data_IF_749466770072
#
_entry.id   IF_749466770072
#
_cell.length_a   1.000
_cell.length_b   1.000
_cell.length_c   1.000
_cell.angle_alpha   90.00
_cell.angle_beta   90.00
_cell.angle_gamma   90.00
#
_symmetry.space_group_name_H-M   'P 1'
#
loop_
_entity.id
_entity.type
_entity.pdbx_description
1 polymer ?
#
# COMPACT_ATOMS: atom_id res chain seq x y z
N UNK A 1 -34.44 3.25 -10.67
CA UNK A 1 -35.19 2.80 -9.27
C UNK A 1 -33.31 3.13 -9.01
N UNK A 2 -32.96 3.86 -8.19
CA UNK A 2 -32.10 5.01 -7.28
C UNK A 2 -31.70 3.69 -6.24
N UNK A 3 -30.58 3.03 -6.22
CA UNK A 3 -29.96 2.68 -4.80
C UNK A 3 -28.40 2.11 -5.51
N UNK A 4 -27.61 3.52 -5.32
CA UNK A 4 -26.12 3.92 -4.88
C UNK A 4 -25.91 4.08 -3.96
N UNK A 5 -26.36 3.54 -2.77
CA UNK A 5 -25.46 3.85 -1.35
C UNK A 5 -24.17 3.72 -1.39
N UNK A 6 -23.45 5.50 -1.75
CA UNK A 6 -22.20 5.60 -1.73
C UNK A 6 -21.61 5.24 -0.19
N UNK A 7 -21.23 4.14 0.16
CA UNK A 7 -20.32 3.87 1.27
C UNK A 7 -19.01 4.37 0.62
N UNK A 8 -18.58 5.49 0.37
CA UNK A 8 -17.39 5.90 0.33
C UNK A 8 -16.91 5.85 1.92
N UNK A 9 -15.65 5.17 1.91
CA UNK A 9 -14.71 5.19 2.82
C UNK A 9 -13.92 6.71 3.24
N UNK A 10 -14.75 7.13 4.33
CA UNK A 10 -13.81 8.71 4.43
C UNK A 10 -12.32 8.78 4.26
N UNK A 11 -11.70 9.17 3.89
CA UNK A 11 -9.77 9.25 3.99
C UNK A 11 -9.55 10.46 4.10
N UNK A 12 -8.73 10.68 4.89
CA UNK A 12 -7.47 11.82 5.16
C UNK A 12 -6.74 11.27 3.46
N UNK A 13 -6.35 12.82 2.79
CA UNK A 13 -4.51 12.94 2.18
C UNK A 13 -3.68 13.55 2.85
N UNK A 14 -2.74 12.96 2.70
CA UNK A 14 -1.46 13.22 3.34
C UNK A 14 -0.30 13.24 3.00
N UNK A 15 0.79 14.52 2.56
CA UNK A 15 1.80 14.99 1.22
C UNK A 15 2.26 13.61 1.96
N UNK A 16 3.28 13.25 0.61
CA UNK A 16 3.63 12.06 0.75
C UNK A 16 5.39 12.27 0.85
N UNK A 17 5.78 12.42 1.84
CA UNK A 17 7.68 12.52 1.71
C UNK A 17 7.93 11.76 0.89
N UNK A 18 9.48 11.49 1.04
CA UNK A 18 9.97 10.87 0.00
C UNK A 18 10.05 9.27 0.57
N UNK A 19 9.82 8.15 -0.59
CA UNK A 19 9.37 7.13 0.05
C UNK A 19 10.31 6.60 0.82
N UNK A 20 10.43 6.11 1.77
CA UNK A 20 11.01 4.79 2.36
C UNK A 20 11.85 6.39 3.47
N UNK A 21 11.74 7.10 3.32
CA UNK A 21 12.62 8.79 4.52
C UNK A 21 11.87 7.53 6.02
N UNK A 22 12.66 8.28 6.94
CA UNK A 22 11.69 8.77 7.76
C UNK A 22 10.95 9.55 8.45
N UNK A 23 10.76 9.99 8.01
CA UNK A 23 9.14 11.27 7.61
C UNK A 23 8.43 10.15 7.28
N UNK A 24 8.44 9.67 6.20
CA UNK A 24 7.22 8.65 5.43
C UNK A 24 7.02 7.78 6.23
N UNK A 25 7.89 7.15 7.42
CA UNK A 25 7.96 5.69 8.00
C UNK A 25 7.18 6.82 9.24
N UNK A 26 7.74 8.06 9.95
CA UNK A 26 6.93 8.48 10.94
C UNK A 26 5.01 8.58 10.52
N UNK A 27 4.90 9.04 10.20
CA UNK A 27 3.44 9.41 9.25
C UNK A 27 2.94 7.74 9.29
N UNK A 28 3.91 6.67 8.92
CA UNK A 28 3.13 5.53 8.71
C UNK A 28 3.02 5.25 10.52
N UNK A 29 4.05 5.06 11.29
CA UNK A 29 3.76 4.70 12.64
C UNK A 29 2.63 5.43 13.76
N UNK A 30 2.49 7.00 13.12
CA UNK A 30 1.76 7.16 14.13
C UNK A 30 0.63 8.53 13.81
N UNK A 31 -0.91 8.43 14.07
CA UNK A 31 -1.26 9.42 13.35
C UNK A 31 -1.32 10.84 14.80
N UNK A 32 -1.63 11.88 14.40
CA UNK A 32 -1.75 13.14 14.90
C UNK A 32 -2.07 13.26 16.50
N UNK A 33 -2.69 12.13 16.95
CA UNK A 33 -2.67 11.85 18.32
C UNK A 33 -2.01 11.30 18.79
N UNK A 34 -0.98 10.35 18.64
CA UNK A 34 0.41 10.00 18.95
C UNK A 34 -0.29 8.25 18.94
N UNK A 35 -1.32 7.89 17.92
CA UNK A 35 -1.99 6.70 18.22
C UNK A 35 -1.13 6.10 16.78
N UNK A 36 -0.51 4.72 17.42
CA UNK A 36 -0.18 4.07 16.38
C UNK A 36 -1.08 3.39 14.99
N UNK A 37 -0.35 3.53 14.24
CA UNK A 37 -0.98 3.41 12.69
C UNK A 37 0.14 2.46 12.00
N UNK A 38 -0.61 1.69 10.99
CA UNK A 38 -0.30 0.69 9.80
C UNK A 38 -0.16 0.81 8.65
N UNK A 39 1.01 0.56 7.82
CA UNK A 39 0.65 0.36 6.34
C UNK A 39 -0.07 -0.64 6.15
N UNK A 40 -0.59 -1.09 4.82
CA UNK A 40 -0.92 -1.52 4.01
C UNK A 40 -0.15 -3.19 4.15
N UNK A 41 1.21 -3.13 4.07
CA UNK A 41 2.14 -3.68 3.92
C UNK A 41 2.13 -4.66 5.40
N UNK A 42 2.02 -4.06 6.35
CA UNK A 42 1.71 -4.24 8.00
C UNK A 42 0.39 -5.41 8.29
N UNK A 43 -0.66 -5.34 7.46
CA UNK A 43 -1.42 -6.13 7.31
C UNK A 43 -1.31 -7.90 7.21
N UNK A 44 -0.73 -8.05 6.57
CA UNK A 44 -0.09 -9.98 6.46
C UNK A 44 0.48 -10.22 7.52
N UNK A 45 1.30 -9.45 8.44
CA UNK A 45 1.66 -9.86 9.81
C UNK A 45 0.82 -9.36 10.76
N UNK A 46 -0.32 -8.67 10.93
CA UNK A 46 -1.44 -8.56 11.56
C UNK A 46 -2.52 -10.04 11.36
N UNK A 47 -2.45 -10.15 10.59
CA UNK A 47 -3.61 -11.50 10.07
C UNK A 47 -2.52 -12.55 9.94
N UNK A 48 -1.44 -12.86 10.88
CA UNK A 48 -0.86 -14.10 10.77
C UNK A 48 -0.59 -14.30 9.36
N UNK A 49 -0.26 -13.99 8.12
CA UNK A 49 -0.51 -14.33 7.12
C UNK A 49 1.45 -14.21 6.34
N UNK A 50 1.74 -13.25 6.76
CA UNK A 50 3.18 -13.42 6.44
C UNK A 50 4.36 -14.16 6.64
N UNK A 51 5.36 -14.61 5.67
CA UNK A 51 6.10 -15.26 6.12
C UNK A 51 7.84 -14.82 6.49
N UNK A 52 7.57 -13.50 6.67
CA UNK A 52 8.47 -12.64 6.74
C UNK A 52 8.69 -11.94 8.17
N UNK A 53 7.39 -12.13 8.99
CA UNK A 53 7.51 -11.17 10.37
C UNK A 53 6.11 -11.70 11.19
N UNK A 54 5.73 -11.59 11.97
CA UNK A 54 4.84 -12.32 13.03
C UNK A 54 4.37 -11.04 13.47
N UNK A 55 2.90 -11.18 14.17
CA UNK A 55 2.63 -10.57 15.03
C UNK A 55 2.83 -9.58 16.28
N UNK A 56 3.95 -10.73 16.94
CA UNK A 56 4.91 -9.83 17.56
C UNK A 56 6.16 -9.46 17.21
N UNK A 57 6.39 -9.60 16.09
CA UNK A 57 7.52 -8.57 15.92
C UNK A 57 7.25 -7.20 15.14
N UNK A 58 6.22 -7.57 14.55
CA UNK A 58 5.48 -6.33 13.87
C UNK A 58 4.68 -5.21 15.49
N UNK A 59 4.55 -5.71 16.30
CA UNK A 59 4.01 -5.09 17.65
C UNK A 59 5.67 -4.88 18.24
N UNK A 60 6.41 -5.47 18.08
CA UNK A 60 7.78 -4.35 19.15
C UNK A 60 8.14 -3.31 17.93
N UNK A 61 8.41 -3.47 16.47
CA UNK A 61 8.65 -2.27 15.38
C UNK A 61 7.54 -1.38 15.64
N UNK A 62 6.58 -1.58 15.47
CA UNK A 62 5.70 -0.33 16.33
C UNK A 62 5.83 0.39 17.36
N UNK A 63 6.28 -0.77 18.44
CA UNK A 63 6.34 0.21 19.80
C UNK A 63 7.40 1.28 19.54
N UNK A 64 8.51 0.86 19.02
CA UNK A 64 9.54 2.14 19.21
C UNK A 64 9.76 2.69 17.49
N UNK A 65 10.76 3.97 17.40
CA UNK A 65 10.61 4.65 16.83
C UNK A 65 11.12 3.96 15.27
N UNK A 66 10.51 4.34 14.13
CA UNK A 66 10.99 3.67 13.04
C UNK A 66 12.47 3.61 12.46
N UNK A 67 12.86 2.78 12.29
CA UNK A 67 13.85 2.46 11.12
C UNK A 67 14.25 2.78 10.27
N UNK A 68 15.13 3.64 9.04
CA UNK A 68 15.08 3.49 8.10
C UNK A 68 15.76 2.30 7.84
N UNK A 69 15.48 1.08 6.67
CA UNK A 69 16.03 0.04 6.17
C UNK A 69 16.86 0.51 5.28
N UNK A 70 18.15 0.27 5.15
CA UNK A 70 19.24 -0.06 4.35
C UNK A 70 18.68 -0.36 2.58
N UNK A 71 19.21 -0.07 1.76
CA UNK A 71 19.00 -0.17 -0.39
C UNK A 71 19.48 -1.56 -0.44
N UNK A 72 18.23 -2.45 0.24
CA UNK A 72 18.30 -4.07 -0.11
C UNK A 72 17.96 -3.71 -1.69
N UNK A 73 18.94 -4.83 -2.51
CA UNK A 73 18.69 -5.14 -3.79
C UNK A 73 17.43 -5.64 -4.24
N UNK A 74 16.65 -6.49 -3.02
CA UNK A 74 15.18 -6.36 -3.61
C UNK A 74 14.36 -5.50 -3.72
N UNK A 75 14.34 -4.57 -2.60
CA UNK A 75 13.76 -3.06 -2.69
C UNK A 75 14.14 -2.51 -4.01
N UNK A 76 15.42 -2.17 -4.37
CA UNK A 76 16.15 -1.36 -5.72
C UNK A 76 15.67 -1.58 -6.61
N UNK A 77 15.37 -3.28 -6.88
CA UNK A 77 14.58 -4.29 -7.78
C UNK A 77 12.87 -2.92 -8.01
N UNK A 78 12.48 -3.30 -6.93
CA UNK A 78 11.60 -2.78 -7.20
C UNK A 78 10.97 -1.65 -7.59
N UNK A 79 11.57 -1.02 -6.53
CA UNK A 79 11.30 1.03 -6.93
C UNK A 79 12.39 1.51 -8.76
N UNK A 80 13.16 0.54 -9.33
CA UNK A 80 13.59 0.89 -10.21
C UNK A 80 12.49 0.48 -11.41
N UNK A 81 11.92 -0.99 -11.10
CA UNK A 81 11.39 -1.52 -11.86
C UNK A 81 9.43 -0.97 -12.22
N UNK A 82 8.82 -0.06 -11.13
CA UNK A 82 7.81 0.34 -10.39
C UNK A 82 7.51 1.08 -11.54
N UNK A 83 8.14 2.27 -12.15
CA UNK A 83 7.49 3.18 -12.93
C UNK A 83 7.05 2.56 -14.19
N UNK A 84 8.11 1.36 -15.26
CA UNK A 84 7.72 0.70 -16.20
C UNK A 84 6.50 -0.40 -15.97
N UNK A 85 5.83 -1.00 -14.87
CA UNK A 85 4.83 -1.69 -14.67
C UNK A 85 3.48 -0.38 -14.24
N UNK A 86 3.67 0.62 -14.18
CA UNK A 86 2.28 1.32 -14.11
C UNK A 86 2.26 1.98 -16.05
N UNK A 87 3.04 2.49 -16.30
CA UNK A 87 3.16 2.44 -17.78
C UNK A 87 2.62 1.13 -18.18
N UNK A 88 3.25 0.33 -18.10
CA UNK A 88 2.47 -0.99 -18.88
C UNK A 88 1.04 -1.15 -18.22
N UNK A 89 0.36 -1.24 -16.99
CA UNK A 89 -0.55 -1.09 -16.24
C UNK A 89 -1.48 -0.17 -17.27
N UNK A 90 -1.04 1.26 -17.50
CA UNK A 90 -1.92 2.54 -17.76
C UNK A 90 -1.86 1.98 -19.75
N UNK A 91 -1.33 1.23 -19.77
CA UNK A 91 -1.37 0.71 -21.25
C UNK A 91 -2.65 -0.60 -21.78
N UNK A 92 -2.26 -1.26 -20.48
CA UNK A 92 -3.67 -2.66 -20.99
C UNK A 92 -4.55 -2.28 -20.18
N UNK A 93 -5.02 -1.05 -19.34
CA UNK A 93 -6.17 -0.47 -19.03
C UNK A 93 -6.81 0.50 -19.76
N UNK A 94 -6.07 1.29 -20.42
CA UNK A 94 -6.10 2.28 -21.45
C UNK A 94 -6.62 3.43 -20.73
N UNK A 95 -5.97 4.12 -19.42
CA UNK A 95 -6.06 5.03 -18.19
C UNK A 95 -4.61 5.07 -18.04
N UNK A 96 -5.03 6.58 -17.61
CA UNK A 96 -3.32 7.22 -17.41
C UNK A 96 -3.55 6.91 -15.92
N UNK A 97 -2.78 5.81 -15.19
CA UNK A 97 -1.89 5.24 -14.44
C UNK A 97 -0.86 6.12 -14.06
N UNK A 98 -0.63 6.72 -12.77
CA UNK A 98 0.31 7.40 -12.06
C UNK A 98 0.93 7.31 -10.44
N UNK A 99 1.84 7.01 -10.25
CA UNK A 99 2.06 7.47 -8.60
C UNK A 99 1.60 8.82 -8.26
N UNK A 100 0.59 8.55 -7.13
CA UNK A 100 -0.15 9.76 -5.97
C UNK A 100 1.31 10.36 -5.27
N UNK A 101 1.45 11.76 -5.20
CA UNK A 101 2.05 12.72 -4.16
C UNK A 101 1.20 12.34 -2.80
N UNK A 102 0.23 11.85 -3.04
CA UNK A 102 0.07 11.72 -0.91
C UNK A 102 -0.44 10.13 -0.67
N UNK A 103 -0.18 10.25 0.46
CA UNK A 103 -0.95 9.05 1.24
C UNK A 103 -1.99 8.84 2.01
N UNK A 104 -3.04 7.71 1.94
CA UNK A 104 -4.23 8.08 2.18
C UNK A 104 -4.32 7.03 3.42
N UNK A 105 -5.12 7.69 4.29
CA UNK A 105 -5.36 7.23 5.62
C UNK A 105 -6.85 6.89 5.89
N UNK A 106 -7.14 5.95 6.63
CA UNK A 106 -8.98 5.19 6.85
C UNK A 106 -8.45 4.61 8.04
N UNK A 107 -9.39 4.83 9.53
CA UNK A 107 -8.88 4.12 10.42
C UNK A 107 -7.44 4.52 11.39
N UNK A 108 -6.88 2.79 11.14
CA UNK A 108 -5.46 2.15 11.60
C UNK A 108 -4.76 2.22 10.23
N UNK A 109 -4.81 2.47 9.04
CA UNK A 109 -4.16 2.23 7.97
C UNK A 109 -3.73 3.60 7.11
N UNK A 110 -2.46 3.42 7.38
CA UNK A 110 -2.35 4.85 6.37
C UNK A 110 -1.18 4.48 5.11
N UNK A 111 -1.80 4.14 4.11
CA UNK A 111 -1.40 3.51 3.03
C UNK A 111 -0.38 4.22 2.24
N UNK A 112 0.03 3.81 1.39
CA UNK A 112 1.09 4.37 0.01
C UNK A 112 0.50 3.53 -1.09
N UNK A 113 -0.10 4.05 -2.39
CA UNK A 113 -0.36 3.45 -3.35
C UNK A 113 1.06 3.55 -4.56
N UNK A 114 0.98 2.65 -5.00
CA UNK A 114 2.06 2.79 -5.98
C UNK A 114 1.80 3.34 -7.27
N UNK A 115 0.23 3.16 -7.97
CA UNK A 115 -0.49 4.11 -9.20
C UNK A 115 -1.69 4.16 -9.05
N UNK A 116 -1.95 5.09 -8.91
CA UNK A 116 -3.89 5.55 -9.14
C UNK A 116 -4.56 6.52 -10.64
N UNK A 117 -5.43 6.10 -10.78
CA UNK A 117 -5.77 6.97 -11.71
C UNK A 117 -6.52 8.67 -11.31
N UNK A 118 -6.54 8.23 -10.30
CA UNK A 118 -6.64 10.35 -10.25
C UNK A 118 -6.65 9.98 -8.56
N UNK A 119 -5.63 11.22 -8.02
CA UNK A 119 -5.46 10.99 -6.92
C UNK A 119 -6.02 11.57 -5.61
N UNK A 120 -7.29 12.56 -5.94
CA UNK A 120 -8.43 13.25 -4.88
C UNK A 120 -9.71 12.18 -5.04
N UNK A 121 -9.87 10.91 -6.01
CA UNK A 121 -10.54 10.16 -6.10
C UNK A 121 -10.70 9.10 -7.22
N UNK A 122 -9.42 8.41 -6.49
CA UNK A 122 -8.79 6.87 -7.31
C UNK A 122 -10.36 6.02 -7.53
N UNK A 123 -10.60 5.60 -8.55
CA UNK A 123 -11.36 4.65 -9.17
C UNK A 123 -10.60 3.29 -9.11
N UNK A 124 -9.53 3.71 -9.46
CA UNK A 124 -8.31 2.54 -10.03
C UNK A 124 -7.02 2.74 -9.14
N UNK A 125 -6.32 1.50 -8.71
CA UNK A 125 -5.54 1.52 -7.71
C UNK A 125 -4.70 0.40 -8.21
N UNK A 126 -3.26 0.78 -8.20
CA UNK A 126 -1.86 -0.52 -8.95
C UNK A 126 -1.54 -0.53 -8.03
N UNK A 127 -0.86 -1.89 -7.53
CA UNK A 127 0.41 -2.17 -6.85
C UNK A 127 0.88 -3.03 -7.02
N UNK A 128 2.00 -2.90 -7.43
CA UNK A 128 3.16 -3.19 -8.65
C UNK A 128 3.80 -4.00 -7.59
N UNK A 129 4.05 -5.14 -8.00
CA UNK A 129 5.14 -6.41 -7.43
C UNK A 129 6.20 -6.95 -8.47
N UNK A 130 7.36 -6.63 -8.17
CA UNK A 130 8.28 -7.80 -8.64
C UNK A 130 8.95 -8.87 -7.92
N UNK A 131 8.86 -9.71 -8.43
CA UNK A 131 9.09 -11.07 -7.54
C UNK A 131 9.71 -12.34 -8.47
N UNK A 132 10.52 -12.80 -7.54
CA UNK A 132 11.33 -13.88 -7.82
C UNK A 132 11.40 -15.42 -7.36
N UNK A 133 10.22 -15.11 -6.90
CA UNK A 133 9.89 -16.06 -5.60
C UNK A 133 8.39 -16.63 -6.21
N UNK A 134 7.68 -15.58 -6.81
CA UNK A 134 6.29 -16.37 -7.16
C UNK A 134 5.98 -16.33 -8.58
N UNK A 135 5.41 -17.47 -9.50
CA UNK A 135 5.28 -17.05 -11.05
C UNK A 135 3.59 -16.55 -10.62
N UNK A 136 3.33 -15.60 -11.11
CA UNK A 136 1.90 -14.54 -11.17
C UNK A 136 1.45 -14.76 -12.54
N UNK A 137 0.45 -15.65 -12.70
CA UNK A 137 0.34 -15.12 -14.80
C UNK A 137 -1.68 -14.91 -14.46
N UNK A 138 -2.55 -14.97 -13.33
CA UNK A 138 -3.92 -14.60 -12.86
C UNK A 138 -3.90 -14.50 -11.59
N UNK A 139 -5.39 -13.71 -10.65
CA UNK A 139 -5.22 -13.13 -9.81
C UNK A 139 -5.16 -14.33 -8.65
N UNK A 140 -5.89 -15.64 -9.52
CA UNK A 140 -5.74 -17.57 -8.64
C UNK A 140 -4.34 -17.24 -7.70
N UNK A 141 -2.89 -16.98 -8.25
CA UNK A 141 -1.37 -16.94 -8.32
C UNK A 141 -1.66 -15.86 -7.28
N UNK A 142 -2.01 -14.97 -6.76
CA UNK A 142 -1.41 -13.94 -6.14
C UNK A 142 -1.18 -14.61 -4.73
N UNK A 143 0.22 -14.45 -4.01
CA UNK A 143 0.35 -14.79 -2.69
C UNK A 143 -0.72 -14.24 -1.78
N UNK A 144 -1.18 -14.75 -0.61
CA UNK A 144 -1.78 -14.53 0.05
C UNK A 144 -1.34 -13.07 0.87
N UNK A 145 -0.17 -13.39 1.21
CA UNK A 145 0.33 -11.88 1.57
C UNK A 145 0.27 -10.99 1.17
N UNK A 146 0.16 -11.12 -0.55
CA UNK A 146 -0.32 -10.06 -1.27
C UNK A 146 -1.38 -9.43 -1.22
N UNK A 147 -2.75 -10.08 -0.80
CA UNK A 147 -4.00 -10.06 -0.69
C UNK A 147 -4.10 -9.44 0.51
N UNK A 148 -3.49 -9.78 1.16
CA UNK A 148 -3.85 -9.07 2.86
C UNK A 148 -3.31 -7.38 2.56
N UNK A 149 -1.89 -7.31 1.74
CA UNK A 149 -1.98 -5.75 1.45
C UNK A 149 -2.98 -5.24 0.82
N UNK A 150 -3.39 -5.65 -0.51
CA UNK A 150 -4.41 -5.54 -0.94
C UNK A 150 -5.69 -5.39 -0.22
N UNK A 151 -6.09 -5.82 0.17
CA UNK A 151 -7.35 -5.69 1.36
C UNK A 151 -7.39 -4.53 2.25
N UNK A 152 -5.99 -4.23 2.67
CA UNK A 152 -5.59 -3.48 3.45
C UNK A 152 -5.83 -1.74 2.96
N UNK A 153 -5.61 -1.75 1.60
CA UNK A 153 -5.93 -0.38 0.75
C UNK A 153 -6.77 -0.51 0.09
N UNK A 154 -7.98 -1.29 -0.37
CA UNK A 154 -9.04 -1.26 -0.15
C UNK A 154 -10.26 -1.07 0.92
N UNK A 155 -9.68 -1.59 2.05
CA UNK A 155 -10.19 -1.08 3.06
C UNK A 155 -10.32 0.69 3.32
N UNK A 156 -9.35 1.53 2.90
CA UNK A 156 -9.03 2.42 3.27
C UNK A 156 -9.76 3.33 1.98
N UNK A 157 -9.47 2.97 0.41
CA UNK A 157 -9.73 3.20 -0.92
C UNK A 157 -11.20 3.43 -1.15
N UNK A 158 -11.72 2.26 -0.57
CA UNK A 158 -12.83 1.54 -0.96
C UNK A 158 -13.01 1.39 -2.88
N UNK A 159 -11.73 1.09 -3.32
CA UNK A 159 -11.48 0.61 -4.77
C UNK A 159 -10.72 -0.33 -4.79
N UNK A 160 -11.54 -1.46 -5.71
CA UNK A 160 -11.38 -2.78 -5.92
C UNK A 160 -9.99 -3.52 -6.52
N UNK A 161 -9.14 -4.59 -6.18
CA UNK A 161 -7.68 -4.71 -6.23
C UNK A 161 -8.05 -5.60 -7.33
#
# INVERSE_FOLDING_TARGET
MNTSTKNSVKYERIAKPKHGSEDWLRLRWRDKDGRCTFGASDAPALMGASPYSTRSDLFFDKSVDPTVEDDKPVFRRGNVLEPALLEEASHLLGINVFTPSVMYRAGRFTISKDGVDNEECPTVGVEAKTTSRYSVHTADDLPFEWRWQGWAQQSVLNVPL
#
